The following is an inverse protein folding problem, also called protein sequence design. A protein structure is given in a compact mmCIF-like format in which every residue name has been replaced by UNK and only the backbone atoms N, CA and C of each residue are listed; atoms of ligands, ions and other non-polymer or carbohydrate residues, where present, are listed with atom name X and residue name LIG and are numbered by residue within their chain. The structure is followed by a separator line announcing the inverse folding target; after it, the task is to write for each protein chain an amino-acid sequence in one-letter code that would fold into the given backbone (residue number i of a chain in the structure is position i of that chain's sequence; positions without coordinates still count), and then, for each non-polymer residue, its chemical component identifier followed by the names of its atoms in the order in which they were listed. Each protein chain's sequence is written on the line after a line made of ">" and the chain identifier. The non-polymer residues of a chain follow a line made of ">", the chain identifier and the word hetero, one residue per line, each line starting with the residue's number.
data_IF_288363312991
#
_entry.id   IF_288363312991
#
_cell.length_a   1.000
_cell.length_b   1.000
_cell.length_c   1.000
_cell.angle_alpha   90.00
_cell.angle_beta   90.00
_cell.angle_gamma   90.00
#
_symmetry.space_group_name_H-M   'P 1'
#
loop_
_entity.id
_entity.type
_entity.pdbx_description
1 polymer ?
#
# COMPACT_ATOMS: atom_id res chain seq x y z
N UNK A 1 17.35 -27.11 5.49
CA UNK A 1 16.13 -26.07 5.39
C UNK A 1 17.07 -25.65 4.09
N UNK A 2 16.86 -26.03 2.75
CA UNK A 2 17.00 -25.16 1.65
C UNK A 2 16.84 -24.32 0.80
N UNK A 3 16.85 -23.33 1.33
CA UNK A 3 16.44 -21.95 0.82
C UNK A 3 16.07 -22.07 -0.43
N UNK A 4 15.46 -22.05 -0.82
CA UNK A 4 14.38 -21.90 -2.20
C UNK A 4 14.91 -20.87 -3.23
N UNK A 5 15.63 -21.19 -4.12
CA UNK A 5 15.83 -19.89 -4.85
C UNK A 5 14.77 -19.22 -5.43
N UNK A 6 14.92 -18.22 -5.36
CA UNK A 6 13.61 -17.22 -5.87
C UNK A 6 13.66 -17.05 -7.37
N UNK A 7 12.37 -17.66 -7.68
CA UNK A 7 12.20 -17.43 -9.03
C UNK A 7 12.56 -15.92 -9.97
N UNK A 8 12.48 -15.73 -10.94
CA UNK A 8 13.05 -14.53 -11.99
C UNK A 8 11.73 -13.71 -11.43
N UNK A 9 10.47 -14.21 -11.52
CA UNK A 9 9.62 -13.60 -11.24
C UNK A 9 9.28 -12.76 -9.68
N UNK A 10 9.53 -13.91 -8.94
CA UNK A 10 9.83 -13.07 -7.53
C UNK A 10 10.88 -11.98 -7.60
N UNK A 11 12.08 -12.15 -7.93
CA UNK A 11 13.46 -11.21 -8.20
C UNK A 11 12.10 -9.92 -8.47
N UNK A 12 11.90 -9.80 -9.41
CA UNK A 12 11.52 -8.56 -10.35
C UNK A 12 10.34 -8.16 -9.56
N UNK A 13 9.26 -9.02 -8.65
CA UNK A 13 8.10 -8.43 -7.81
C UNK A 13 8.74 -7.44 -6.65
N UNK A 14 9.93 -8.21 -6.05
CA UNK A 14 10.59 -7.62 -4.84
C UNK A 14 11.55 -6.50 -5.49
N UNK A 15 12.07 -6.51 -6.44
CA UNK A 15 12.48 -4.84 -7.14
C UNK A 15 11.50 -3.86 -7.47
N UNK A 16 10.49 -4.43 -7.99
CA UNK A 16 9.35 -3.80 -8.18
C UNK A 16 8.83 -2.74 -6.77
N UNK A 17 8.85 -3.58 -6.33
CA UNK A 17 7.75 -3.12 -4.75
C UNK A 17 9.03 -2.33 -4.29
N UNK A 18 10.13 -2.01 -4.02
CA UNK A 18 11.38 -1.10 -3.60
C UNK A 18 11.61 -0.32 -4.15
N UNK A 19 11.33 0.16 -5.63
CA UNK A 19 11.21 1.01 -6.02
C UNK A 19 10.31 1.89 -6.05
N UNK A 20 9.00 1.61 -5.99
CA UNK A 20 7.73 1.83 -5.27
C UNK A 20 7.89 2.53 -4.14
N UNK A 21 8.24 1.87 -3.03
CA UNK A 21 8.83 2.64 -1.55
C UNK A 21 9.67 3.53 -1.50
N UNK A 22 10.40 3.84 -2.47
CA UNK A 22 11.08 4.99 -2.39
C UNK A 22 10.85 6.18 -3.31
N UNK A 23 9.56 6.04 -3.59
CA UNK A 23 8.70 7.51 -3.66
C UNK A 23 8.82 8.39 -3.14
N UNK A 24 9.91 9.00 -2.40
CA UNK A 24 9.45 10.07 -1.59
C UNK A 24 8.36 11.15 -1.33
N UNK A 25 8.32 11.81 -0.31
CA UNK A 25 7.23 12.83 -0.21
C UNK A 25 7.35 13.64 -1.65
N UNK A 26 6.18 14.10 -2.30
CA UNK A 26 5.95 15.17 -3.46
C UNK A 26 6.02 16.33 -2.62
N UNK A 27 7.24 17.68 -2.18
CA UNK A 27 6.97 18.56 -1.76
C UNK A 27 5.97 19.07 -2.47
N UNK A 28 4.71 19.01 -2.03
CA UNK A 28 3.55 19.86 -2.27
C UNK A 28 4.01 21.76 -1.95
N UNK A 29 4.72 22.10 -2.93
CA UNK A 29 5.07 23.74 -2.92
C UNK A 29 3.65 24.20 -2.59
N UNK A 30 3.59 24.62 -1.80
CA UNK A 30 2.00 25.22 -1.16
C UNK A 30 1.99 26.66 -1.95
N UNK A 31 2.19 26.78 -3.17
CA UNK A 31 2.01 28.22 -3.98
C UNK A 31 1.04 28.66 -3.21
N UNK A 32 0.57 30.17 -2.62
CA UNK A 32 -0.01 30.64 -1.57
C UNK A 32 -1.15 31.60 -2.47
N UNK A 33 -2.11 31.06 -2.54
CA UNK A 33 -3.45 31.67 -3.79
C UNK A 33 -4.50 31.72 -2.88
N UNK A 34 -4.01 33.06 -2.34
CA UNK A 34 -5.84 33.94 -1.81
C UNK A 34 -6.66 33.89 -2.74
N UNK A 35 -7.67 33.05 -1.90
CA UNK A 35 -9.18 32.65 -1.96
C UNK A 35 -10.09 33.81 -1.84
N UNK A 36 -10.90 34.04 -2.94
CA UNK A 36 -11.76 35.25 -2.75
C UNK A 36 -13.10 34.26 -2.44
N UNK A 37 -13.70 34.92 -1.34
CA UNK A 37 -15.51 34.46 -1.62
C UNK A 37 -16.10 33.66 -1.18
N UNK A 38 -16.58 32.80 -0.23
CA UNK A 38 -18.09 32.77 0.72
C UNK A 38 -19.12 32.52 -0.53
N UNK A 39 -19.50 31.33 -0.53
CA UNK A 39 -21.30 30.90 -1.12
C UNK A 39 -21.92 29.93 0.15
N UNK A 40 -23.24 29.69 0.37
CA UNK A 40 -23.41 29.19 0.85
C UNK A 40 -24.36 28.19 0.23
N UNK A 41 -24.28 26.90 -0.46
CA UNK A 41 -25.10 26.40 -1.09
C UNK A 41 -25.01 24.59 -0.48
N UNK A 42 -26.83 24.27 -0.32
CA UNK A 42 -26.94 22.99 0.33
C UNK A 42 -26.47 21.59 -0.42
N UNK A 43 -26.46 20.86 0.52
CA UNK A 43 -26.18 19.53 0.37
C UNK A 43 -27.40 18.70 -0.24
N UNK A 44 -27.44 18.05 -1.18
CA UNK A 44 -28.68 17.13 -1.52
C UNK A 44 -27.80 15.26 -0.73
N UNK A 45 -28.61 14.71 -0.50
CA UNK A 45 -28.61 13.60 0.67
C UNK A 45 -28.41 12.12 -0.41
N UNK A 46 -27.06 11.56 -0.12
CA UNK A 46 -26.79 10.20 -0.31
C UNK A 46 -28.11 9.61 0.58
N UNK A 47 -28.82 8.13 -0.84
CA UNK A 47 -29.79 7.70 -0.61
C UNK A 47 -28.67 6.39 0.20
N UNK A 48 -28.77 5.63 1.33
CA UNK A 48 -28.38 4.32 2.17
C UNK A 48 -28.60 2.94 1.13
N UNK A 49 -27.93 2.66 0.45
CA UNK A 49 -27.72 1.44 -0.05
C UNK A 49 -27.44 0.15 0.36
N UNK A 50 -28.16 -0.59 0.85
CA UNK A 50 -27.65 -2.19 1.93
C UNK A 50 -27.35 -3.04 0.34
N UNK A 51 -26.51 -3.54 0.29
CA UNK A 51 -25.93 -4.29 0.05
C UNK A 51 -24.99 -5.49 0.11
N UNK A 52 -25.78 -7.49 0.14
CA UNK A 52 -25.27 -8.19 1.18
C UNK A 52 -24.00 -8.51 0.04
N UNK A 53 -23.16 -9.57 0.88
CA UNK A 53 -22.09 -10.18 0.63
C UNK A 53 -21.56 -11.06 -0.56
N UNK A 54 -21.52 -10.03 -2.10
CA UNK A 54 -20.96 -10.42 -2.79
C UNK A 54 -19.48 -10.72 -2.84
N UNK A 55 -19.06 -11.18 -3.45
CA UNK A 55 -17.25 -11.67 -3.11
C UNK A 55 -17.08 -11.03 -5.07
N UNK A 56 -16.83 -9.66 -4.99
CA UNK A 56 -17.07 -8.53 -6.15
C UNK A 56 -15.43 -8.18 -6.22
N UNK A 57 -14.57 -8.26 -6.86
CA UNK A 57 -13.46 -7.21 -6.62
C UNK A 57 -14.21 -6.03 -6.90
N UNK A 58 -13.68 -5.14 -6.15
CA UNK A 58 -14.26 -3.97 -5.27
C UNK A 58 -13.25 -3.09 -7.00
N UNK A 59 -14.55 -1.80 -7.13
CA UNK A 59 -13.85 -1.12 -8.01
C UNK A 59 -12.40 -0.45 -7.67
N UNK A 60 -12.09 -0.30 -6.51
CA UNK A 60 -10.77 0.05 -6.01
C UNK A 60 -9.34 -0.58 -6.37
N UNK A 61 -9.49 -1.82 -6.71
CA UNK A 61 -8.87 -3.42 -7.40
C UNK A 61 -7.68 -2.36 -8.48
N UNK A 62 -9.31 -2.14 -9.53
CA UNK A 62 -9.04 -1.13 -10.91
C UNK A 62 -8.25 -0.69 -11.15
N UNK A 63 -8.88 0.38 -10.18
CA UNK A 63 -8.03 1.85 -10.02
C UNK A 63 -5.83 1.55 -9.97
N UNK A 64 -6.44 1.05 -9.28
CA UNK A 64 -4.49 0.52 -8.62
C UNK A 64 -3.26 0.12 -9.78
N UNK A 65 -3.84 -0.07 -11.10
CA UNK A 65 -3.01 -0.42 -12.00
C UNK A 65 -2.73 0.67 -12.72
N UNK A 66 -3.72 2.19 -12.95
CA UNK A 66 -3.64 3.22 -13.75
C UNK A 66 -2.76 4.45 -13.00
N UNK A 67 -3.26 4.63 -11.42
CA UNK A 67 -2.98 5.37 -10.55
C UNK A 67 -1.63 4.92 -9.41
N UNK A 68 -0.83 3.84 -9.40
CA UNK A 68 -0.50 3.15 -8.28
C UNK A 68 -1.56 2.68 -6.75
N UNK A 69 -0.91 1.89 -6.45
CA UNK A 69 -1.74 1.28 -5.03
C UNK A 69 -2.14 2.44 -4.31
N UNK A 70 -3.87 2.32 -3.78
CA UNK A 70 -4.32 2.93 -2.56
C UNK A 70 -3.55 3.21 -1.34
N UNK A 71 -3.71 4.97 -1.29
CA UNK A 71 -2.60 4.48 0.18
C UNK A 71 -3.11 3.81 1.30
N UNK A 72 -4.46 3.55 1.18
CA UNK A 72 -4.44 2.60 2.57
C UNK A 72 -3.91 1.04 1.88
N UNK A 73 -3.47 0.40 0.94
CA UNK A 73 -2.78 -0.72 0.72
C UNK A 73 -1.73 -0.78 1.09
N UNK A 74 -0.83 0.62 0.64
CA UNK A 74 0.31 0.93 1.17
C UNK A 74 0.53 1.49 2.66
N UNK A 75 -0.27 1.48 3.23
CA UNK A 75 -0.57 1.43 4.48
C UNK A 75 -0.15 -0.23 5.41
N UNK A 76 -1.27 -1.17 4.44
CA UNK A 76 -1.46 -2.40 4.84
C UNK A 76 0.26 -3.24 4.07
N UNK A 77 0.53 -2.97 3.41
CA UNK A 77 2.17 -3.17 2.59
C UNK A 77 3.36 -3.02 4.02
N UNK A 78 2.94 -1.48 4.38
CA UNK A 78 4.04 -1.10 5.21
C UNK A 78 4.46 -2.09 6.29
N UNK A 79 2.61 -1.96 6.98
CA UNK A 79 2.74 -2.58 8.44
C UNK A 79 3.03 -4.46 8.03
N UNK A 80 2.64 -5.00 6.59
CA UNK A 80 3.33 -6.23 6.55
C UNK A 80 4.66 -6.49 6.24
N UNK A 81 5.71 -5.62 6.05
CA UNK A 81 7.02 -5.35 6.15
C UNK A 81 7.66 -5.12 7.23
N UNK A 82 6.90 -4.32 7.89
CA UNK A 82 7.84 -3.98 9.82
C UNK A 82 7.74 -5.70 10.39
N UNK A 83 8.98 -5.13 11.01
CA UNK A 83 9.10 -6.24 12.12
C UNK A 83 8.34 -6.54 13.20
N UNK A 84 7.09 -5.24 13.55
CA UNK A 84 6.09 -5.30 14.65
C UNK A 84 5.54 -4.31 14.45
N UNK A 85 4.50 -3.97 15.29
CA UNK A 85 3.43 -2.67 15.26
C UNK A 85 4.57 -1.38 15.10
N UNK A 86 3.41 -0.48 14.18
CA UNK A 86 4.14 0.77 14.05
C UNK A 86 3.15 2.26 14.57
N UNK A 87 3.74 2.97 14.79
CA UNK A 87 3.32 4.31 15.30
C UNK A 87 2.81 5.05 13.95
N UNK A 88 1.83 5.61 14.05
CA UNK A 88 1.22 6.70 12.81
C UNK A 88 1.98 7.39 12.39
N UNK A 89 2.98 7.96 12.97
CA UNK A 89 4.25 8.61 12.49
C UNK A 89 5.09 8.01 11.07
N UNK A 90 5.16 6.61 11.96
CA UNK A 90 6.29 6.08 11.10
C UNK A 90 5.82 5.03 10.28
N UNK A 91 4.14 4.68 10.15
CA UNK A 91 3.24 4.61 8.81
C UNK A 91 3.42 6.08 7.72
N UNK A 92 3.13 7.29 8.19
CA UNK A 92 3.13 8.40 7.75
C UNK A 92 4.71 8.54 6.77
N UNK A 93 5.63 8.26 7.31
CA UNK A 93 6.53 8.11 6.53
C UNK A 93 7.01 6.65 6.06
N UNK A 94 6.78 5.57 6.03
CA UNK A 94 6.74 4.75 5.32
C UNK A 94 6.12 4.58 4.09
N UNK A 95 4.57 5.65 3.80
CA UNK A 95 3.81 5.66 2.91
C UNK A 95 4.01 7.04 2.19
N UNK A 96 4.66 8.00 2.88
CA UNK A 96 4.84 9.22 1.89
C UNK A 96 3.59 9.86 1.97
N UNK A 97 3.15 10.27 3.88
CA UNK A 97 2.21 10.96 3.29
C UNK A 97 2.26 11.96 4.85
N UNK A 98 1.30 12.98 4.77
CA UNK A 98 1.58 13.98 6.42
C UNK A 98 0.21 12.91 7.43
N UNK A 99 0.86 12.98 8.51
CA UNK A 99 0.51 12.58 10.01
C UNK A 99 -1.31 12.58 9.70
N UNK A 100 -1.61 13.51 9.48
CA UNK A 100 -3.32 13.55 9.38
C UNK A 100 -4.00 13.01 8.21
N UNK A 101 -3.14 12.26 7.27
CA UNK A 101 -3.89 12.01 6.50
C UNK A 101 -3.50 10.08 6.93
N UNK A 102 -2.61 9.97 7.27
CA UNK A 102 -1.86 8.42 7.98
C UNK A 102 -3.29 8.68 9.33
N UNK A 103 -3.39 9.12 10.04
CA UNK A 103 -4.38 8.98 10.98
C UNK A 103 -5.47 8.54 10.50
N UNK A 104 -6.02 9.11 9.43
CA UNK A 104 -7.16 9.07 8.50
C UNK A 104 -7.48 7.31 8.00
N UNK A 105 -6.45 7.16 7.39
CA UNK A 105 -5.89 5.90 6.97
C UNK A 105 -6.03 4.96 8.05
N UNK A 106 -5.49 4.95 8.90
CA UNK A 106 -5.50 4.37 10.13
C UNK A 106 -6.71 3.82 10.77
N UNK A 107 -7.60 5.00 10.87
CA UNK A 107 -9.28 4.68 11.34
C UNK A 107 -9.74 4.02 10.03
N UNK A 108 -10.00 4.64 8.98
CA UNK A 108 -10.33 3.87 8.12
C UNK A 108 -10.24 2.68 7.89
N UNK A 109 -8.59 1.79 8.04
CA UNK A 109 -8.34 0.24 8.46
C UNK A 109 -9.05 -0.06 9.75
N UNK A 110 -9.11 0.37 10.56
CA UNK A 110 -9.98 -0.03 11.78
C UNK A 110 -11.51 -0.46 11.89
N UNK A 111 -12.02 0.52 11.60
CA UNK A 111 -13.36 0.50 11.18
C UNK A 111 -13.78 -0.81 9.76
N UNK A 112 -12.99 -1.19 8.87
CA UNK A 112 -12.76 -2.34 8.17
C UNK A 112 -12.07 -3.31 9.00
N UNK A 113 -11.76 -3.30 9.73
CA UNK A 113 -11.50 -4.56 10.71
C UNK A 113 -10.10 -4.83 9.88
N UNK A 114 -9.05 -4.26 9.05
CA UNK A 114 -7.96 -4.32 8.71
C UNK A 114 -6.55 -4.44 9.38
N UNK A 115 -6.80 -3.46 10.38
CA UNK A 115 -5.86 -3.42 11.46
C UNK A 115 -6.17 -3.14 12.91
N UNK A 116 -5.68 -3.29 13.71
CA UNK A 116 -5.76 -2.54 14.93
C UNK A 116 -4.74 -2.20 16.00
N UNK A 117 -5.38 -1.64 16.99
CA UNK A 117 -4.75 -0.75 17.92
C UNK A 117 -3.85 -1.22 18.78
N UNK A 118 -2.70 -1.29 19.12
CA UNK A 118 -2.39 -2.03 20.34
C UNK A 118 -1.43 -0.72 21.60
N UNK A 119 -1.41 -1.45 22.53
CA UNK A 119 -0.49 -0.10 23.71
C UNK A 119 0.56 -0.49 23.00
N UNK A 120 1.73 0.10 23.72
CA UNK A 120 2.97 0.59 22.96
C UNK A 120 3.72 -0.24 24.43
N UNK A 121 4.70 -1.63 23.97
CA UNK A 121 5.15 -2.13 25.18
C UNK A 121 6.51 -1.35 25.67
N UNK A 122 6.87 -0.10 25.30
CA UNK A 122 7.84 0.54 26.58
C UNK A 122 7.13 1.59 26.61
N UNK A 123 5.81 2.21 26.28
CA UNK A 123 5.01 3.56 27.11
C UNK A 123 3.78 3.15 26.57
N UNK A 124 3.26 2.87 27.66
CA UNK A 124 1.47 2.22 27.68
C UNK A 124 0.45 3.63 27.48
N UNK A 125 1.17 4.82 26.71
CA UNK A 125 0.51 6.39 26.66
C UNK A 125 0.27 6.47 25.28
N UNK A 126 1.10 5.71 24.81
CA UNK A 126 1.70 5.48 22.86
C UNK A 126 0.32 4.24 22.44
N UNK A 127 -0.10 4.25 20.94
CA UNK A 127 -0.42 3.42 20.70
C UNK A 127 -0.08 3.55 19.36
N UNK A 128 0.22 1.82 19.01
CA UNK A 128 0.88 1.35 17.91
C UNK A 128 -0.31 0.76 16.84
N UNK A 129 0.08 0.38 15.69
CA UNK A 129 -0.77 -0.42 15.05
C UNK A 129 -0.06 -1.57 14.24
N UNK A 130 -1.13 -2.41 14.28
CA UNK A 130 -0.59 -3.47 13.67
C UNK A 130 -1.49 -4.13 12.62
N UNK A 131 -1.28 -5.32 11.71
CA UNK A 131 -2.75 -5.66 10.61
C UNK A 131 -3.32 -6.73 11.46
N UNK A 132 -4.00 -6.60 11.57
CA UNK A 132 -5.53 -7.98 11.91
C UNK A 132 -4.92 -9.06 10.72
N UNK A 133 -6.16 -10.45 11.69
CA UNK A 133 -5.78 -11.40 10.84
C UNK A 133 -6.46 -11.42 9.47
N UNK A 134 -7.63 -9.84 9.17
CA UNK A 134 -8.18 -9.99 8.10
C UNK A 134 -7.13 -9.03 7.10
N UNK A 135 -6.45 -7.93 7.69
CA UNK A 135 -5.64 -7.35 7.32
C UNK A 135 -4.35 -7.98 6.46
N UNK A 136 -3.93 -9.06 7.06
CA UNK A 136 -2.90 -10.20 6.85
C UNK A 136 -3.59 -11.04 5.55
N UNK A 137 -4.69 -11.22 5.28
CA UNK A 137 -5.50 -11.81 4.37
C UNK A 137 -5.80 -11.33 3.13
N UNK A 138 -5.96 -10.15 3.53
CA UNK A 138 -6.18 -9.14 2.38
C UNK A 138 -4.88 -8.47 1.88
N UNK A 139 -3.29 -8.75 2.68
CA UNK A 139 -2.59 -8.30 2.05
C UNK A 139 -2.06 -9.85 1.42
N UNK A 140 -1.99 -10.73 1.95
CA UNK A 140 -1.82 -11.95 0.88
C UNK A 140 -2.66 -12.18 -0.06
N UNK A 141 -3.82 -11.54 -0.61
CA UNK A 141 -4.49 -11.90 -1.60
C UNK A 141 -4.16 -10.51 -2.77
N UNK A 142 -3.87 -9.62 -2.15
CA UNK A 142 -3.31 -8.53 -3.12
C UNK A 142 -1.84 -8.65 -3.64
N UNK A 143 -1.31 -9.41 -3.17
CA UNK A 143 0.25 -9.82 -3.23
C UNK A 143 0.13 -11.43 -4.20
N UNK A 144 -0.88 -12.17 -3.85
CA UNK A 144 -0.92 -13.28 -4.66
C UNK A 144 -1.84 -12.75 -6.23
N UNK A 145 -2.71 -11.52 -6.59
CA UNK A 145 -3.06 -10.66 -7.53
C UNK A 145 -1.79 -9.72 -8.76
N UNK A 146 -1.21 -9.71 -7.89
CA UNK A 146 0.06 -9.15 -8.26
C UNK A 146 1.29 -10.16 -9.10
N UNK A 147 1.62 -11.09 -8.32
CA UNK A 147 2.28 -12.02 -8.83
C UNK A 147 1.47 -12.56 -9.77
N UNK A 148 0.21 -13.29 -10.55
CA UNK A 148 -0.20 -13.84 -11.01
C UNK A 148 0.02 -12.51 -12.18
N UNK A 149 -0.22 -11.53 -11.84
CA UNK A 149 -0.67 -10.17 -13.56
C UNK A 149 0.50 -10.15 -13.58
N UNK A 150 1.74 -10.24 -13.20
CA UNK A 150 3.33 -10.49 -13.18
C UNK A 150 3.49 -11.57 -14.18
N UNK A 151 3.12 -12.90 -14.01
CA UNK A 151 3.10 -14.32 -14.30
C UNK A 151 2.65 -14.22 -16.07
N UNK A 152 1.74 -13.58 -15.87
CA UNK A 152 0.90 -13.63 -17.37
C UNK A 152 1.79 -13.06 -18.06
N UNK A 153 2.44 -11.33 -17.54
CA UNK A 153 2.96 -10.18 -18.14
C UNK A 153 4.21 -11.12 -18.64
N UNK A 154 5.24 -11.66 -17.93
CA UNK A 154 5.96 -12.54 -18.62
C UNK A 154 6.24 -13.90 -19.09
N UNK A 155 4.56 -14.03 -19.38
CA UNK A 155 4.79 -15.57 -20.13
C UNK A 155 5.17 -14.74 -21.95
N UNK A 156 5.15 -14.03 -22.11
CA UNK A 156 5.87 -13.32 -23.61
C UNK A 156 7.55 -13.31 -23.77
N UNK A 157 7.97 -13.61 -22.44
CA UNK A 157 9.51 -13.51 -22.38
C UNK A 157 10.37 -14.66 -22.32
N UNK A 158 11.31 -14.73 -23.00
CA UNK A 158 11.87 -15.98 -22.65
C UNK A 158 12.47 -16.05 -21.31
N UNK A 159 13.49 -17.63 -21.12
CA UNK A 159 13.81 -17.76 -19.32
C UNK A 159 14.91 -16.84 -19.40
N UNK A 160 15.43 -16.60 -20.37
CA UNK A 160 16.70 -15.40 -20.03
C UNK A 160 16.72 -14.37 -20.35
N UNK A 161 15.52 -13.42 -21.22
CA UNK A 161 14.79 -12.47 -20.75
C UNK A 161 14.57 -12.28 -19.18
N UNK A 162 13.62 -13.28 -18.80
CA UNK A 162 12.96 -13.15 -17.20
C UNK A 162 14.29 -12.90 -16.37
N UNK A 163 15.21 -13.85 -16.59
CA UNK A 163 16.55 -13.18 -15.65
C UNK A 163 17.37 -12.36 -15.82
N UNK A 164 17.98 -11.74 -17.16
CA UNK A 164 18.40 -9.71 -17.39
C UNK A 164 17.18 -9.42 -17.11
N UNK A 165 15.82 -9.09 -17.02
CA UNK A 165 14.95 -8.10 -16.33
C UNK A 165 15.04 -8.51 -14.65
N UNK A 166 15.35 -9.56 -14.04
CA UNK A 166 15.03 -9.72 -12.70
C UNK A 166 16.63 -8.96 -12.20
N UNK A 167 17.89 -9.06 -12.92
CA UNK A 167 19.41 -8.60 -12.94
C UNK A 167 19.09 -7.20 -12.68
N UNK A 168 18.37 -6.75 -13.94
CA UNK A 168 18.91 -5.47 -14.11
C UNK A 168 17.47 -4.32 -13.26
N UNK A 169 16.59 -5.34 -13.01
CA UNK A 169 16.00 -4.60 -12.04
C UNK A 169 16.46 -4.46 -10.37
N UNK A 170 16.70 -5.12 -10.16
CA UNK A 170 17.27 -5.36 -8.66
C UNK A 170 18.36 -4.30 -8.65
N UNK A 171 19.37 -4.62 -9.73
CA UNK A 171 20.71 -3.45 -9.98
C UNK A 171 19.83 -1.85 -9.79
N UNK A 172 18.73 -1.65 -10.55
CA UNK A 172 18.38 -0.34 -10.53
C UNK A 172 18.02 -0.10 -8.70
N UNK A 173 17.02 -1.22 -8.08
CA UNK A 173 16.28 -1.07 -7.27
C UNK A 173 17.50 -0.36 -5.92
N UNK A 174 18.81 -1.32 -6.02
CA UNK A 174 19.66 -1.09 -5.26
C UNK A 174 20.53 0.11 -5.25
N UNK A 175 20.31 0.72 -6.85
CA UNK A 175 20.94 1.98 -6.71
C UNK A 175 19.92 2.74 -6.92
N UNK A 176 18.97 3.30 -6.80
CA UNK A 176 17.84 4.09 -6.94
C UNK A 176 17.27 4.79 -5.44
N UNK A 177 18.33 6.19 -5.41
CA UNK A 177 18.23 6.87 -4.35
C UNK A 177 17.66 8.15 -4.40
#
# INVERSE_FOLDING_TARGET
>A
MTAETPTPADAIAAALSRLRGRRGPRSHDHGDHPHPGRGPHGMPGFPGGAGGPGRGRGPWMMDAARHGAPAVIRMIEALAAASGPLGVSEIADAIGVDQPRASRLVQQGVDRGWVRREADPDDARRTRIALSDEGSRLFRGVRGERREALGRALDAFTPEEQADLARLLTKLADNWR
#
